data_IF_202666671689
#
_entry.id   IF_202666671689
#
_cell.length_a   1.000
_cell.length_b   1.000
_cell.length_c   1.000
_cell.angle_alpha   90.00
_cell.angle_beta   90.00
_cell.angle_gamma   90.00
#
_symmetry.space_group_name_H-M   'P 1'
#
loop_
_entity.id
_entity.type
_entity.pdbx_description
1 polymer ?
#
# COMPACT_ATOMS: atom_id res chain seq x y z
N UNK A 1 17.34 34.94 -12.33
CA UNK A 1 16.47 33.91 -12.56
C UNK A 1 15.04 34.39 -11.93
N UNK A 2 14.42 34.60 -12.74
CA UNK A 2 12.67 34.85 -12.17
C UNK A 2 12.23 33.78 -12.08
N UNK A 3 11.58 33.54 -10.15
CA UNK A 3 11.18 32.64 -9.86
C UNK A 3 9.54 32.97 -9.93
N UNK A 4 9.26 31.99 -10.47
CA UNK A 4 7.34 31.80 -10.95
C UNK A 4 6.89 31.04 -9.96
N UNK A 5 6.70 32.13 -9.02
CA UNK A 5 5.37 31.22 -8.27
C UNK A 5 4.52 30.82 -8.57
N UNK A 6 3.64 29.65 -7.93
CA UNK A 6 2.63 28.98 -8.48
C UNK A 6 1.85 29.95 -8.01
N UNK A 7 0.38 30.08 -8.63
CA UNK A 7 -0.68 31.04 -7.98
C UNK A 7 -1.15 29.91 -7.00
N UNK A 8 -1.65 29.21 -7.04
CA UNK A 8 -2.35 28.09 -5.75
C UNK A 8 -0.91 27.27 -5.08
N UNK A 9 -1.33 27.06 -3.93
CA UNK A 9 -0.73 26.04 -3.35
C UNK A 9 -1.60 24.76 -3.03
N UNK A 10 0.02 23.61 -3.70
CA UNK A 10 -1.06 22.15 -3.44
C UNK A 10 -1.60 21.99 -2.44
N UNK A 11 -2.79 20.94 -3.04
CA UNK A 11 -3.96 20.78 -1.54
C UNK A 11 -3.35 19.81 -0.98
N UNK A 12 -1.82 19.35 -1.02
CA UNK A 12 -1.19 18.33 -0.74
C UNK A 12 0.33 18.54 -0.46
N UNK A 13 0.70 18.81 -0.13
CA UNK A 13 2.40 19.54 0.32
C UNK A 13 3.12 18.23 0.32
N UNK A 14 3.02 16.94 0.53
CA UNK A 14 3.77 15.74 1.09
C UNK A 14 4.45 15.05 -0.03
N UNK A 15 5.83 15.99 -0.40
CA UNK A 15 6.16 15.49 -1.64
C UNK A 15 7.70 14.31 -1.44
N UNK A 16 7.94 13.97 -0.54
CA UNK A 16 8.45 12.60 0.14
C UNK A 16 8.56 11.84 -1.10
N UNK A 17 10.00 11.11 -1.28
CA UNK A 17 9.68 9.65 -2.09
C UNK A 17 9.58 8.79 -1.54
N UNK A 18 9.24 8.22 -0.23
CA UNK A 18 9.06 7.31 0.41
C UNK A 18 9.32 7.76 1.57
N UNK A 19 8.65 7.29 2.92
CA UNK A 19 6.78 7.12 2.75
C UNK A 19 6.35 8.18 1.92
N UNK A 20 5.46 7.57 1.40
CA UNK A 20 4.46 8.82 0.25
C UNK A 20 3.32 8.64 1.02
N UNK A 21 2.31 9.79 0.25
CA UNK A 21 1.04 9.75 0.84
C UNK A 21 -0.37 8.87 0.45
N UNK A 22 -0.64 8.58 1.68
CA UNK A 22 -1.62 7.28 1.62
C UNK A 22 -3.00 7.99 0.15
N UNK A 23 -3.31 7.23 0.01
CA UNK A 23 -4.37 7.85 -0.92
C UNK A 23 -5.72 8.50 -0.58
N UNK A 24 -6.71 9.14 -1.07
CA UNK A 24 -7.34 9.85 -0.92
C UNK A 24 -8.81 9.27 -0.29
N UNK A 25 -8.89 9.62 1.20
CA UNK A 25 -9.88 9.82 2.13
C UNK A 25 -9.59 8.55 2.66
N UNK A 26 -8.04 7.73 3.23
CA UNK A 26 -7.77 6.84 3.35
C UNK A 26 -8.23 7.61 5.59
N UNK A 27 -8.88 6.55 5.62
CA UNK A 27 -9.07 6.31 7.23
C UNK A 27 -8.61 5.11 8.20
N UNK A 28 -7.83 5.54 9.53
CA UNK A 28 -8.04 4.12 10.20
C UNK A 28 -9.20 3.03 9.98
N UNK A 29 -10.37 3.33 9.97
CA UNK A 29 -11.23 2.25 10.08
C UNK A 29 -11.23 1.19 8.96
N UNK A 30 -10.21 1.36 8.03
CA UNK A 30 -9.91 1.05 6.39
C UNK A 30 -9.11 -0.53 6.95
N UNK A 31 -8.42 -0.33 8.33
CA UNK A 31 -7.99 -1.41 9.07
C UNK A 31 -8.25 -1.97 10.00
N UNK A 32 -9.34 -1.67 10.24
CA UNK A 32 -10.26 -2.43 11.33
C UNK A 32 -10.31 -4.00 11.16
N UNK A 33 -10.17 -4.45 10.58
CA UNK A 33 -10.06 -5.92 9.91
C UNK A 33 -8.26 -6.43 9.96
N UNK A 34 -7.48 -5.76 10.26
CA UNK A 34 -6.57 -6.27 10.06
C UNK A 34 -5.66 -7.16 11.93
N UNK A 35 -5.26 -8.46 11.64
CA UNK A 35 -4.65 -9.31 12.44
C UNK A 35 -3.85 -8.74 13.52
N UNK A 36 -4.47 -7.46 14.60
CA UNK A 36 -2.69 -7.20 14.86
C UNK A 36 -3.02 -8.00 16.15
N UNK A 37 -1.16 -7.98 16.20
CA UNK A 37 -1.06 -8.78 17.64
C UNK A 37 -1.00 -10.67 17.05
N UNK A 38 -1.18 -11.10 15.93
CA UNK A 38 -1.49 -12.06 15.65
C UNK A 38 -0.02 -12.96 14.90
N UNK A 39 -0.01 -13.57 15.57
CA UNK A 39 1.15 -14.46 14.32
C UNK A 39 0.72 -14.22 12.68
N UNK A 40 1.69 -13.60 11.65
CA UNK A 40 1.77 -14.22 10.51
C UNK A 40 1.51 -15.74 10.13
N UNK A 41 1.74 -16.84 10.62
CA UNK A 41 1.93 -17.78 10.61
C UNK A 41 0.64 -18.61 10.80
N UNK A 42 -0.60 -17.54 11.59
CA UNK A 42 -1.79 -18.18 11.82
C UNK A 42 -2.71 -18.04 10.49
N UNK A 43 -3.70 -19.26 10.66
CA UNK A 43 -5.17 -19.14 9.75
C UNK A 43 -5.22 -17.87 8.91
N UNK A 44 -5.54 -16.83 9.79
CA UNK A 44 -6.01 -15.42 9.03
C UNK A 44 -4.94 -14.73 8.82
N UNK A 45 -3.75 -14.39 8.95
CA UNK A 45 -2.49 -13.61 8.75
C UNK A 45 -1.92 -14.61 7.49
N UNK A 46 -2.23 -15.75 7.63
CA UNK A 46 -1.97 -16.49 5.85
C UNK A 46 -2.94 -16.09 5.39
N UNK A 47 -4.52 -16.29 5.30
CA UNK A 47 -5.48 -15.75 4.54
C UNK A 47 -4.98 -14.34 4.06
N UNK A 48 -4.60 -13.27 4.89
CA UNK A 48 -4.56 -11.91 4.21
C UNK A 48 -3.19 -12.07 3.40
N UNK A 49 -2.25 -12.73 3.47
CA UNK A 49 -0.88 -12.63 3.04
C UNK A 49 -0.94 -13.24 1.15
N UNK A 50 -2.05 -14.28 1.51
CA UNK A 50 -2.47 -15.00 0.32
C UNK A 50 -3.30 -13.99 -0.53
N UNK A 51 -4.68 -13.46 0.31
CA UNK A 51 -4.91 -12.37 -0.97
C UNK A 51 -4.34 -11.13 -1.25
N UNK A 52 -3.35 -10.82 -1.08
CA UNK A 52 -2.29 -9.58 -1.56
C UNK A 52 -1.17 -10.28 -2.48
N UNK A 53 -0.94 -11.45 -1.89
CA UNK A 53 -0.34 -12.24 -3.72
C UNK A 53 -1.30 -12.22 -4.45
N UNK A 54 -2.24 -12.88 -4.07
CA UNK A 54 -3.16 -13.21 -5.42
C UNK A 54 -3.64 -11.60 -6.81
N UNK A 55 -4.01 -11.11 -5.38
CA UNK A 55 -4.14 -9.45 -5.81
C UNK A 55 -3.01 -8.51 -6.81
N UNK A 56 -1.98 -8.50 -5.94
CA UNK A 56 -0.67 -8.46 -7.08
C UNK A 56 -0.52 -9.07 -8.11
N UNK A 57 -0.74 -10.67 -8.13
CA UNK A 57 -0.56 -11.00 -9.58
C UNK A 57 -1.40 -10.72 -10.63
N UNK A 58 -2.57 -10.63 -10.41
CA UNK A 58 -4.12 -9.97 -10.98
C UNK A 58 -3.40 -8.85 -11.72
N UNK A 59 -3.18 -7.74 -10.25
CA UNK A 59 -3.28 -6.23 -10.96
C UNK A 59 -2.14 -6.37 -12.18
N UNK A 60 -1.22 -6.80 -11.56
CA UNK A 60 0.33 -6.56 -12.28
C UNK A 60 0.68 -7.54 -13.62
N UNK A 61 -0.61 -8.33 -13.90
CA UNK A 61 -0.25 -9.94 -14.87
C UNK A 61 0.76 -10.63 -14.99
N UNK A 62 1.52 -11.17 -13.46
CA UNK A 62 2.66 -11.66 -13.19
C UNK A 62 2.34 -13.32 -13.42
N UNK A 63 3.33 -13.74 -14.59
CA UNK A 63 3.37 -14.94 -14.97
C UNK A 63 3.18 -15.70 -14.15
N UNK A 64 2.19 -17.48 -14.66
CA UNK A 64 1.97 -17.87 -13.54
C UNK A 64 3.44 -19.12 -13.06
N UNK A 65 4.28 -19.03 -13.05
CA UNK A 65 5.54 -19.89 -13.15
C UNK A 65 6.81 -18.53 -12.19
N UNK A 66 6.15 -17.35 -12.05
CA UNK A 66 6.87 -16.33 -11.21
C UNK A 66 6.19 -15.90 -9.78
N UNK A 67 6.84 -16.54 -8.77
CA UNK A 67 6.68 -16.45 -7.61
C UNK A 67 6.64 -14.20 -6.86
N UNK A 68 5.88 -14.42 -5.99
CA UNK A 68 5.51 -12.79 -5.82
C UNK A 68 6.06 -13.36 -3.73
N UNK A 69 7.01 -12.30 -3.53
CA UNK A 69 7.64 -12.51 -2.07
C UNK A 69 6.82 -11.51 -1.38
N UNK A 70 6.44 -11.53 -0.25
CA UNK A 70 6.11 -11.26 1.24
C UNK A 70 7.59 -11.59 2.49
N UNK A 71 8.13 -10.96 2.81
CA UNK A 71 8.83 -10.96 3.12
C UNK A 71 8.87 -10.49 4.66
N UNK A 72 9.17 -11.45 6.12
CA UNK A 72 8.88 -10.28 7.64
C UNK A 72 10.05 -9.42 7.78
#
# INVERSE_FOLDING_TARGET
>A
MVKTTPAARPVNPRFSSGPCTKIPGFSLDMLSDAPLGRSHRAAVGKAKLKEAIDRTREILGVPADYRIGIVP
#
